data_IF_462437445258
#
_entry.id   IF_462437445258
#
_cell.length_a   1.000
_cell.length_b   1.000
_cell.length_c   1.000
_cell.angle_alpha   90.00
_cell.angle_beta   90.00
_cell.angle_gamma   90.00
#
_symmetry.space_group_name_H-M   'P 1'
#
loop_
_entity.id
_entity.type
_entity.pdbx_description
1 polymer ?
#
# COMPACT_ATOMS: atom_id res chain seq x y z
N UNK A 1 11.06 -7.07 -14.00
CA UNK A 1 11.15 -6.53 -12.44
C UNK A 1 10.13 -6.11 -12.33
N UNK A 2 9.07 -6.51 -11.07
CA UNK A 2 7.28 -5.96 -10.35
C UNK A 2 7.35 -4.07 -10.00
N UNK A 3 9.01 -4.11 -9.89
CA UNK A 3 9.03 -2.43 -9.64
C UNK A 3 8.75 -2.09 -8.09
N UNK A 4 8.26 -3.33 -7.35
CA UNK A 4 8.21 -3.10 -5.97
C UNK A 4 9.38 -2.76 -5.53
N UNK A 5 9.48 -1.76 -4.02
CA UNK A 5 10.49 -1.85 -3.54
C UNK A 5 10.60 -1.54 -2.17
N UNK A 6 9.55 -1.91 -1.45
CA UNK A 6 9.38 -2.08 -0.22
C UNK A 6 8.65 -3.22 0.31
N UNK A 7 9.11 -3.50 1.20
CA UNK A 7 8.60 -5.05 1.70
C UNK A 7 7.73 -4.59 3.33
N UNK A 8 7.46 -5.66 3.93
CA UNK A 8 6.76 -5.56 4.94
C UNK A 8 6.91 -7.02 5.70
N UNK A 9 8.02 -7.38 6.93
CA UNK A 9 7.91 -8.82 7.42
C UNK A 9 8.41 -9.00 8.90
N UNK A 10 8.18 -10.14 9.23
CA UNK A 10 8.59 -10.03 11.11
C UNK A 10 9.55 -10.65 11.11
N UNK A 11 10.50 -9.53 12.33
CA UNK A 11 11.78 -10.16 12.69
C UNK A 11 11.34 -11.04 14.08
N UNK A 12 12.49 -12.30 13.48
CA UNK A 12 11.88 -13.31 14.04
C UNK A 12 13.87 -14.05 14.32
N UNK A 13 14.19 -14.53 15.23
CA UNK A 13 15.15 -15.00 15.93
C UNK A 13 15.01 -16.58 16.11
N UNK A 14 15.90 -18.04 15.30
CA UNK A 14 15.63 -19.08 15.41
C UNK A 14 16.98 -19.73 15.95
N UNK A 15 17.45 -20.52 14.87
CA UNK A 15 18.82 -20.96 14.99
C UNK A 15 19.82 -20.33 13.83
N UNK A 16 21.10 -20.68 13.81
CA UNK A 16 21.95 -19.86 12.69
C UNK A 16 21.83 -20.04 11.69
N UNK A 17 21.17 -21.41 11.15
CA UNK A 17 20.45 -22.13 9.52
C UNK A 17 19.51 -21.31 9.30
N UNK A 18 18.34 -20.89 9.85
CA UNK A 18 17.10 -20.46 9.86
C UNK A 18 17.38 -18.55 9.53
N UNK A 19 17.79 -18.26 10.76
CA UNK A 19 18.31 -17.04 10.28
C UNK A 19 19.07 -16.65 8.75
N UNK A 20 20.25 -17.60 8.62
CA UNK A 20 20.70 -17.20 7.21
C UNK A 20 19.83 -17.15 6.48
N UNK A 21 18.98 -18.08 6.22
CA UNK A 21 18.01 -18.24 5.22
C UNK A 21 17.32 -16.79 4.67
N UNK A 22 16.74 -16.58 5.93
CA UNK A 22 15.74 -15.36 5.82
C UNK A 22 16.30 -13.81 5.88
N UNK A 23 16.91 -13.60 6.78
CA UNK A 23 17.88 -12.28 6.71
C UNK A 23 19.12 -12.40 5.34
N UNK A 24 19.63 -13.40 5.04
CA UNK A 24 19.66 -13.92 3.40
C UNK A 24 18.99 -13.40 2.66
N UNK A 25 18.06 -13.64 2.56
CA UNK A 25 17.10 -13.47 1.23
C UNK A 25 16.95 -11.51 1.77
N UNK A 26 16.72 -11.27 2.56
CA UNK A 26 16.28 -9.71 2.62
C UNK A 26 17.71 -8.79 2.06
N UNK A 27 19.10 -9.60 2.41
CA UNK A 27 20.43 -9.50 2.00
C UNK A 27 20.27 -9.15 0.58
N UNK A 28 20.19 -10.19 0.30
CA UNK A 28 19.79 -10.36 -1.57
C UNK A 28 18.90 -9.34 -1.68
N UNK A 29 18.00 -9.09 -1.40
CA UNK A 29 16.84 -8.09 -1.99
C UNK A 29 17.18 -6.55 -1.44
N UNK A 30 18.02 -6.55 -0.81
CA UNK A 30 18.45 -5.17 -0.28
C UNK A 30 19.57 -4.80 -0.79
N UNK A 31 20.05 -5.59 -1.86
CA UNK A 31 21.56 -5.25 -3.04
C UNK A 31 20.79 -4.86 -4.36
N UNK A 32 19.23 -5.83 -4.52
CA UNK A 32 18.72 -4.81 -5.20
C UNK A 32 18.25 -3.50 -5.27
N UNK A 33 18.10 -2.68 -4.10
CA UNK A 33 17.61 -1.79 -3.71
C UNK A 33 16.35 -1.63 -2.60
N UNK A 34 15.27 -3.01 -2.76
CA UNK A 34 14.94 -3.35 -1.55
C UNK A 34 15.11 -3.06 -0.39
N UNK A 35 13.72 -2.82 0.09
CA UNK A 35 14.03 -2.17 2.08
C UNK A 35 13.01 -2.67 2.55
N UNK A 36 13.08 -2.61 3.82
CA UNK A 36 11.93 -3.45 4.83
C UNK A 36 11.58 -2.74 6.13
N UNK A 37 10.32 -3.16 6.31
CA UNK A 37 9.18 -2.59 7.28
C UNK A 37 9.38 -3.64 7.82
N UNK A 38 10.14 -3.28 9.22
CA UNK A 38 10.28 -5.11 9.93
C UNK A 38 9.70 -4.83 11.23
N UNK A 39 8.59 -5.83 11.38
CA UNK A 39 8.05 -5.59 12.47
C UNK A 39 8.57 -6.66 13.67
N UNK A 40 8.67 -5.79 14.71
CA UNK A 40 8.97 -6.43 16.21
C UNK A 40 7.47 -6.89 17.18
N UNK A 41 7.44 -7.86 17.41
CA UNK A 41 6.27 -8.30 18.38
C UNK A 41 6.21 -9.09 19.79
N UNK A 42 5.89 -8.83 20.64
CA UNK A 42 6.09 -9.24 22.03
C UNK A 42 5.52 -10.68 21.67
N UNK A 43 5.15 -11.43 20.97
CA UNK A 43 4.91 -12.56 20.82
C UNK A 43 5.89 -13.52 20.05
N UNK A 44 7.03 -12.27 18.99
CA UNK A 44 7.84 -13.09 18.40
C UNK A 44 9.19 -13.89 19.26
N UNK A 45 8.86 -13.89 20.52
CA UNK A 45 10.14 -15.19 21.46
C UNK A 45 11.79 -13.57 21.43
N UNK A 46 11.62 -12.60 21.12
CA UNK A 46 12.92 -11.68 21.32
C UNK A 46 12.74 -11.41 22.54
N UNK A 47 12.36 -11.62 23.53
CA UNK A 47 11.97 -10.97 24.72
C UNK A 47 11.89 -9.63 24.86
N UNK A 48 12.35 -9.20 26.41
CA UNK A 48 11.99 -7.46 26.35
C UNK A 48 12.96 -7.11 25.54
N UNK A 49 12.69 -5.37 24.45
CA UNK A 49 12.98 -4.67 23.51
C UNK A 49 14.13 -4.08 24.06
N UNK A 50 15.56 -4.03 23.43
CA UNK A 50 16.58 -3.96 23.82
C UNK A 50 17.30 -3.27 22.74
N UNK A 51 18.25 -2.61 22.38
CA UNK A 51 19.13 -1.59 20.83
C UNK A 51 19.45 -3.34 20.41
N UNK A 52 19.83 -3.95 21.15
CA UNK A 52 21.17 -5.52 20.68
C UNK A 52 19.87 -6.20 19.53
N UNK A 53 18.86 -5.87 19.75
CA UNK A 53 17.96 -6.94 18.80
C UNK A 53 17.37 -6.13 17.78
N UNK A 54 17.24 -4.74 17.94
CA UNK A 54 17.41 -3.76 16.44
C UNK A 54 18.50 -4.17 15.63
N UNK A 55 19.87 -4.02 16.41
CA UNK A 55 21.62 -4.44 16.08
C UNK A 55 21.55 -5.69 15.02
N UNK A 56 21.34 -6.76 15.96
CA UNK A 56 21.12 -8.15 15.26
C UNK A 56 20.19 -7.98 14.21
N UNK A 57 18.85 -7.44 14.30
CA UNK A 57 18.17 -7.78 12.86
C UNK A 57 18.63 -6.46 11.57
N UNK A 58 18.80 -5.59 11.96
CA UNK A 58 20.05 -4.60 10.46
C UNK A 58 21.01 -5.20 10.49
N UNK A 59 21.71 -6.16 11.19
CA UNK A 59 23.08 -6.46 10.39
C UNK A 59 23.44 -7.74 10.03
N UNK A 60 21.90 -8.76 10.36
CA UNK A 60 21.90 -9.79 9.69
C UNK A 60 20.72 -9.55 8.40
N UNK A 61 20.31 -8.45 7.84
CA UNK A 61 19.56 -7.99 6.77
C UNK A 61 20.35 -7.29 5.77
N UNK A 62 21.96 -7.32 6.66
CA UNK A 62 22.88 -6.47 5.72
C UNK A 62 22.35 -5.17 5.51
N UNK A 63 22.16 -3.60 6.39
CA UNK A 63 21.30 -2.73 6.90
C UNK A 63 20.05 -2.84 5.48
N UNK A 64 19.48 -3.39 5.23
CA UNK A 64 18.02 -3.48 4.43
C UNK A 64 16.93 -2.86 5.26
N UNK A 65 16.94 -3.05 6.24
CA UNK A 65 15.75 -2.34 6.82
C UNK A 65 15.99 -0.77 7.20
N UNK A 66 14.63 -0.37 6.84
CA UNK A 66 14.27 1.24 6.77
C UNK A 66 13.46 2.00 7.72
N UNK A 67 12.60 0.48 8.44
CA UNK A 67 11.93 0.89 9.75
C UNK A 67 11.38 0.21 10.21
N UNK A 68 11.05 0.55 11.56
CA UNK A 68 10.83 -1.22 12.53
C UNK A 68 9.33 -0.47 12.86
N UNK A 69 8.07 -1.40 12.59
CA UNK A 69 7.22 -1.94 13.11
C UNK A 69 6.68 -2.38 14.72
N UNK A 70 5.58 -1.42 15.18
CA UNK A 70 5.30 -2.18 16.75
C UNK A 70 4.76 -3.46 16.64
N UNK A 71 4.13 -3.53 17.67
CA UNK A 71 3.60 -5.25 17.63
C UNK A 71 1.90 -4.94 16.63
N UNK A 72 1.79 -6.68 15.70
CA UNK A 72 0.67 -6.76 14.81
C UNK A 72 -0.23 -6.99 15.56
N UNK A 73 -1.53 -5.83 15.72
CA UNK A 73 -2.64 -6.10 15.79
C UNK A 73 -2.78 -7.16 17.32
N UNK A 74 -2.67 -6.49 17.93
CA UNK A 74 -2.57 -7.16 19.51
C UNK A 74 -4.12 -6.77 20.03
N UNK A 75 -4.87 -6.33 19.76
CA UNK A 75 -6.34 -6.19 20.11
C UNK A 75 -7.15 -7.36 19.85
N UNK A 76 -6.50 -8.32 18.58
CA UNK A 76 -7.31 -9.48 18.12
C UNK A 76 -6.29 -10.62 19.41
N UNK A 77 -5.45 -10.41 19.45
CA UNK A 77 -4.67 -11.35 20.54
C UNK A 77 -4.62 -12.11 21.70
N UNK A 78 -6.01 -12.20 21.56
CA UNK A 78 -7.00 -12.85 22.92
C UNK A 78 -6.70 -12.14 24.66
N UNK A 79 -5.27 -11.89 24.55
CA UNK A 79 -4.53 -11.39 26.15
C UNK A 79 -5.54 -10.03 26.47
N UNK A 80 -5.94 -10.43 27.24
CA UNK A 80 -7.09 -9.09 28.35
C UNK A 80 -5.92 -7.92 28.68
N UNK A 81 -4.87 -7.82 28.27
CA UNK A 81 -3.93 -6.62 29.01
C UNK A 81 -3.27 -6.76 27.87
N UNK A 82 -3.82 -6.93 26.30
CA UNK A 82 -3.22 -6.40 25.28
C UNK A 82 -2.93 -4.83 25.65
N UNK A 83 -3.52 -3.61 26.12
CA UNK A 83 -3.33 -2.49 25.84
C UNK A 83 -1.92 -2.40 26.82
N UNK A 84 -1.79 -2.60 27.69
CA UNK A 84 -0.53 -2.20 28.53
C UNK A 84 0.46 -2.72 27.54
N UNK A 85 0.77 -4.49 27.37
CA UNK A 85 1.89 -5.21 26.50
C UNK A 85 2.23 -4.14 24.98
N UNK A 86 1.00 -3.49 24.57
CA UNK A 86 1.55 -3.26 22.92
C UNK A 86 2.33 -1.23 23.53
N UNK A 87 1.39 -0.52 24.22
CA UNK A 87 1.86 0.34 25.15
C UNK A 87 3.32 0.47 25.83
N UNK A 88 3.62 -1.00 26.78
CA UNK A 88 5.06 -0.43 27.02
C UNK A 88 6.32 -1.11 26.43
N UNK A 89 5.47 -1.74 25.03
CA UNK A 89 6.50 -2.44 24.31
C UNK A 89 6.99 -1.71 22.75
N UNK A 90 6.01 -0.53 22.44
CA UNK A 90 5.93 0.33 21.64
C UNK A 90 6.99 1.53 22.36
N UNK A 91 6.81 1.47 23.38
CA UNK A 91 7.74 2.72 24.38
C UNK A 91 9.07 2.13 24.22
N UNK A 92 9.13 0.58 24.58
CA UNK A 92 10.54 -0.02 24.98
C UNK A 92 11.62 0.05 23.30
N UNK A 93 10.74 0.04 21.99
CA UNK A 93 10.70 0.03 20.83
C UNK A 93 11.90 1.27 20.66
N UNK A 94 10.73 2.10 20.74
CA UNK A 94 10.99 3.96 20.77
C UNK A 94 12.11 3.56 21.28
N UNK A 95 12.44 4.04 22.51
CA UNK A 95 14.05 3.98 23.44
C UNK A 95 15.25 3.12 22.79
N UNK A 96 14.72 2.19 22.33
CA UNK A 96 16.12 1.26 22.19
C UNK A 96 16.43 1.66 20.73
N UNK A 97 15.43 1.63 19.59
CA UNK A 97 15.76 2.68 18.57
C UNK A 97 16.82 4.09 18.54
N UNK A 98 15.88 4.91 19.68
CA UNK A 98 16.96 5.83 19.87
C UNK A 98 17.89 5.92 20.67
N UNK A 99 18.47 4.89 21.47
CA UNK A 99 19.95 4.35 21.40
C UNK A 99 21.12 4.04 21.05
N UNK A 100 20.72 3.49 19.43
CA UNK A 100 21.25 3.34 18.76
C UNK A 100 22.25 4.63 18.39
N UNK A 101 23.77 4.20 17.62
CA UNK A 101 24.45 4.79 17.21
C UNK A 101 23.85 5.30 15.91
N UNK A 102 23.43 6.89 15.99
CA UNK A 102 22.57 7.42 14.79
C UNK A 102 20.95 7.21 14.97
N UNK A 103 20.93 7.32 16.46
CA UNK A 103 19.54 7.08 16.66
C UNK A 103 17.85 7.41 15.82
N UNK A 104 18.70 7.90 14.49
CA UNK A 104 17.06 8.74 13.34
C UNK A 104 16.97 8.06 12.50
N UNK A 105 18.02 6.72 12.76
CA UNK A 105 18.18 5.80 11.33
C UNK A 105 16.92 5.60 10.72
N UNK A 106 16.66 4.64 11.67
CA UNK A 106 14.95 3.79 11.56
C UNK A 106 13.64 4.91 11.80
N UNK A 107 12.67 5.00 10.63
CA UNK A 107 11.72 5.56 11.23
C UNK A 107 10.96 4.21 12.21
N UNK A 108 10.21 4.86 13.06
CA UNK A 108 9.77 3.68 14.36
C UNK A 108 8.10 3.99 13.57
N UNK A 109 7.31 3.08 12.94
CA UNK A 109 5.92 2.55 13.04
C UNK A 109 5.37 2.12 14.12
N UNK A 110 3.71 3.31 14.82
CA UNK A 110 3.28 2.34 15.59
C UNK A 110 2.48 1.28 15.41
N UNK A 111 2.08 0.71 16.51
CA UNK A 111 1.32 -0.63 16.64
C UNK A 111 0.11 -0.92 15.77
N UNK A 112 -0.11 -1.96 14.61
CA UNK A 112 -1.28 -2.17 14.07
C UNK A 112 -2.69 -2.93 14.95
N UNK A 113 -3.42 -2.14 14.29
CA UNK A 113 -4.55 -2.89 15.21
C UNK A 113 -5.57 -3.27 13.76
N UNK A 114 -6.29 -4.38 14.09
CA UNK A 114 -7.26 -5.16 13.13
C UNK A 114 -8.20 -4.41 13.01
N UNK A 115 -8.89 -3.63 14.77
CA UNK A 115 -9.82 -2.76 14.37
C UNK A 115 -9.37 -1.22 14.88
N UNK A 116 -9.23 -0.13 14.34
CA UNK A 116 -8.87 0.58 14.31
C UNK A 116 -9.30 1.45 15.38
N UNK A 117 -11.11 1.67 15.36
CA UNK A 117 -11.68 2.29 16.54
C UNK A 117 -11.07 2.05 17.96
N UNK A 118 -10.40 0.53 18.53
CA UNK A 118 -9.97 0.45 19.47
C UNK A 118 -8.70 0.81 19.34
N UNK A 119 -8.06 1.60 18.93
CA UNK A 119 -7.21 3.34 18.92
C UNK A 119 -7.21 4.17 20.65
N UNK A 120 -8.62 3.91 20.71
CA UNK A 120 -9.31 4.94 21.99
C UNK A 120 -9.28 4.17 22.94
N UNK A 121 -9.17 2.83 23.22
CA UNK A 121 -8.23 1.60 24.39
C UNK A 121 -6.98 2.07 24.55
N UNK A 122 -6.39 1.83 23.33
CA UNK A 122 -4.78 1.97 23.31
C UNK A 122 -4.41 3.35 24.06
N UNK A 123 -5.07 4.21 23.34
CA UNK A 123 -4.49 5.63 23.94
C UNK A 123 -3.51 6.27 23.14
N UNK A 124 -3.20 7.47 23.02
CA UNK A 124 -2.04 8.09 22.16
C UNK A 124 -0.99 7.77 22.84
N UNK A 125 -0.12 7.31 21.67
CA UNK A 125 1.75 7.61 21.37
C UNK A 125 2.29 8.15 20.31
N UNK A 126 1.78 9.17 20.10
CA UNK A 126 2.38 10.68 19.33
C UNK A 126 4.13 10.33 19.73
N UNK A 127 4.00 10.07 21.26
CA UNK A 127 5.58 10.94 21.60
C UNK A 127 6.54 9.34 21.25
N UNK A 128 6.03 8.59 21.27
CA UNK A 128 6.28 6.98 20.89
C UNK A 128 6.65 6.53 19.60
N UNK A 129 6.36 7.08 18.29
CA UNK A 129 6.17 6.88 17.33
C UNK A 129 6.94 8.08 16.08
N UNK A 130 7.56 7.66 14.96
CA UNK A 130 7.20 8.56 13.86
C UNK A 130 6.14 8.72 12.96
N UNK A 131 5.46 7.37 12.97
CA UNK A 131 4.32 7.53 12.29
C UNK A 131 3.35 6.61 13.08
N UNK A 132 2.15 7.02 12.88
CA UNK A 132 0.77 5.91 13.14
C UNK A 132 0.69 4.79 12.15
N UNK A 133 0.14 3.55 11.87
CA UNK A 133 -0.22 2.52 11.43
C UNK A 133 -1.81 2.52 11.18
N UNK A 134 -2.17 1.43 10.09
CA UNK A 134 -3.23 1.40 9.84
C UNK A 134 -3.65 0.26 9.06
N UNK A 135 -4.87 0.06 9.42
CA UNK A 135 -4.91 -1.78 8.88
C UNK A 135 -6.62 -1.99 8.11
N UNK A 136 -6.37 -1.16 6.89
CA UNK A 136 -7.77 -0.51 6.49
C UNK A 136 -8.19 -1.31 5.36
N UNK A 137 -8.75 -2.74 6.09
CA UNK A 137 -8.83 -3.52 4.55
C UNK A 137 -10.66 -3.24 4.54
N UNK A 138 -11.01 -3.07 2.99
CA UNK A 138 -12.31 -2.64 2.45
C UNK A 138 -13.68 -3.60 2.14
N UNK A 139 -12.78 -5.34 2.40
CA UNK A 139 -14.22 -5.97 2.91
C UNK A 139 -14.90 -6.13 1.50
N UNK A 140 -14.18 -6.34 -0.07
CA UNK A 140 -14.81 -6.48 -0.72
C UNK A 140 -15.55 -5.42 -1.82
N UNK A 141 -15.57 -4.37 -0.69
CA UNK A 141 -16.28 -2.83 -1.09
C UNK A 141 -14.74 -2.23 -1.90
N UNK A 142 -15.24 -0.88 -2.61
CA UNK A 142 -14.46 0.25 -3.33
C UNK A 142 -13.31 0.30 -2.27
N UNK A 143 -12.37 0.80 -2.83
CA UNK A 143 -10.81 1.13 -1.60
C UNK A 143 -11.59 2.39 -0.88
N UNK A 144 -12.24 3.29 -1.12
CA UNK A 144 -12.72 4.28 -0.74
C UNK A 144 -13.32 4.34 0.50
N UNK A 145 -13.93 3.46 0.25
CA UNK A 145 -15.34 3.00 1.64
C UNK A 145 -14.72 2.88 3.18
N UNK A 146 -13.59 2.76 3.57
CA UNK A 146 -13.02 2.88 4.46
C UNK A 146 -12.49 4.16 5.30
N UNK A 147 -12.76 5.03 4.88
CA UNK A 147 -12.40 6.53 4.87
C UNK A 147 -13.47 7.32 4.64
N UNK A 148 -13.48 8.40 6.21
CA UNK A 148 -12.62 8.89 6.68
C UNK A 148 -12.38 8.18 7.96
N UNK A 149 -13.23 7.19 8.09
CA UNK A 149 -13.50 6.93 9.29
C UNK A 149 -12.24 5.78 9.58
N UNK A 150 -11.63 4.97 9.43
CA UNK A 150 -10.33 4.27 9.51
C UNK A 150 -9.54 5.26 9.87
N UNK A 151 -8.91 6.58 9.15
CA UNK A 151 -7.89 7.42 9.34
C UNK A 151 -7.89 8.42 10.74
N UNK A 152 -9.54 8.42 10.75
CA UNK A 152 -9.71 9.24 12.09
C UNK A 152 -9.31 8.27 13.48
N UNK A 153 -9.98 7.24 13.24
CA UNK A 153 -9.64 6.60 14.58
C UNK A 153 -8.03 5.95 14.99
N UNK A 154 -7.57 5.59 13.74
CA UNK A 154 -5.48 6.09 13.62
C UNK A 154 -5.62 7.11 14.78
N UNK A 155 -5.51 8.33 14.56
CA UNK A 155 -5.47 8.80 15.15
C UNK A 155 -5.26 9.38 16.85
N UNK A 156 -6.60 8.36 16.91
CA UNK A 156 -6.52 8.23 18.35
C UNK A 156 -4.97 7.68 19.54
N UNK A 157 -3.96 6.98 18.45
CA UNK A 157 -2.87 6.65 18.92
C UNK A 157 -1.86 7.35 18.30
N UNK A 158 -1.77 7.57 17.17
CA UNK A 158 -0.80 8.47 16.14
C UNK A 158 -0.86 10.04 16.37
N UNK A 159 -1.75 10.44 16.80
CA UNK A 159 -2.05 12.27 16.97
C UNK A 159 -1.92 12.86 15.68
N UNK A 160 -1.51 13.90 15.06
CA UNK A 160 -1.02 14.12 14.04
C UNK A 160 0.20 14.20 13.44
N UNK A 161 0.54 12.52 13.58
CA UNK A 161 1.72 11.73 12.37
C UNK A 161 1.05 11.41 11.27
N UNK A 162 1.97 11.53 10.79
CA UNK A 162 1.61 10.62 8.95
C UNK A 162 1.17 9.42 9.47
N UNK A 163 0.54 8.89 8.76
CA UNK A 163 -0.21 7.11 8.73
C UNK A 163 0.41 6.61 8.04
N UNK A 164 0.98 5.05 8.31
CA UNK A 164 1.57 4.24 6.97
C UNK A 164 0.61 3.35 7.11
N UNK A 165 0.15 2.71 5.74
CA UNK A 165 -0.36 1.49 5.95
C UNK A 165 -0.09 0.37 5.93
N UNK A 166 -0.03 -0.61 6.98
CA UNK A 166 1.28 -1.43 6.92
C UNK A 166 0.80 -3.17 6.15
N UNK A 167 -0.28 -3.01 6.64
CA UNK A 167 -1.62 -4.14 5.61
C UNK A 167 -2.64 -3.45 5.55
N UNK A 168 -2.97 -3.79 4.06
CA UNK A 168 -4.18 -3.79 3.80
C UNK A 168 -4.65 -4.97 1.90
N UNK A 169 -5.93 -5.04 1.75
CA UNK A 169 -5.81 -5.69 0.20
C UNK A 169 -7.32 -6.37 -0.31
N UNK A 170 -7.27 -7.25 -0.75
CA UNK A 170 -8.26 -7.98 -1.07
C UNK A 170 -7.58 -9.63 -1.66
N UNK A 171 -8.88 -10.32 -1.19
CA UNK A 171 -9.13 -12.14 -1.51
C UNK A 171 -9.35 -12.32 -2.48
N UNK A 172 -8.95 -13.72 -3.13
CA UNK A 172 -9.69 -14.16 -4.24
C UNK A 172 -10.36 -15.98 -3.85
N UNK A 173 -10.47 -15.57 -2.51
CA UNK A 173 -11.56 -17.29 -2.03
C UNK A 173 -12.81 -16.96 -2.09
N UNK A 174 -13.05 -17.12 -3.11
CA UNK A 174 -14.59 -17.10 -3.63
C UNK A 174 -15.81 -17.75 -2.48
N UNK A 175 -15.05 -19.03 -2.32
CA UNK A 175 -15.62 -20.27 -1.97
C UNK A 175 -15.32 -19.82 0.01
N UNK A 176 -14.58 -19.01 0.40
CA UNK A 176 -14.41 -18.82 1.71
C UNK A 176 -15.65 -17.67 2.50
N UNK A 177 -16.14 -18.16 3.37
CA UNK A 177 -17.18 -17.47 3.91
C UNK A 177 -17.27 -17.19 5.61
N UNK A 178 -16.00 -17.37 6.13
CA UNK A 178 -15.69 -17.11 7.21
C UNK A 178 -15.27 -15.90 7.68
N UNK A 179 -14.80 -14.96 7.09
CA UNK A 179 -13.74 -13.55 6.85
C UNK A 179 -14.77 -12.49 6.21
N UNK A 180 -14.24 -11.96 5.82
CA UNK A 180 -14.42 -10.24 4.74
C UNK A 180 -14.86 -11.47 3.69
N UNK A 181 -15.62 -10.68 2.74
CA UNK A 181 -15.87 -11.16 1.61
C UNK A 181 -14.85 -10.93 0.41
N UNK A 182 -14.56 -12.41 -0.11
CA UNK A 182 -13.50 -12.05 -1.66
C UNK A 182 -14.19 -11.23 -2.76
N UNK A 183 -13.44 -11.16 -3.29
CA UNK A 183 -13.57 -10.55 -4.98
C UNK A 183 -13.09 -11.45 -6.11
N UNK A 184 -13.45 -11.27 -7.59
CA UNK A 184 -12.78 -11.74 -8.06
C UNK A 184 -11.36 -11.42 -8.48
N UNK A 185 -10.30 -12.07 -8.84
CA UNK A 185 -9.21 -11.53 -9.77
C UNK A 185 -9.14 -10.51 -10.94
N UNK A 186 -10.26 -10.28 -10.99
CA UNK A 186 -10.74 -9.34 -12.27
C UNK A 186 -11.20 -8.00 -11.30
N UNK A 187 -12.18 -8.24 -10.39
CA UNK A 187 -12.51 -6.81 -9.21
C UNK A 187 -10.83 -6.38 -8.71
N UNK A 188 -10.08 -7.63 -8.65
CA UNK A 188 -8.83 -6.95 -7.58
C UNK A 188 -8.27 -6.19 -8.92
N UNK A 189 -7.58 -6.50 -9.72
CA UNK A 189 -6.64 -5.93 -10.16
C UNK A 189 -7.18 -4.57 -10.77
N UNK A 190 -8.61 -3.83 -10.71
CA UNK A 190 -8.96 -2.73 -10.97
C UNK A 190 -8.88 -2.42 -9.47
N UNK A 191 -9.06 -2.57 -7.96
CA UNK A 191 -9.15 -2.29 -6.88
C UNK A 191 -8.07 -2.03 -6.08
N UNK A 192 -7.37 -2.93 -6.48
CA UNK A 192 -5.54 -3.02 -6.01
C UNK A 192 -4.95 -1.42 -6.38
N UNK A 193 -4.91 -1.35 -7.52
CA UNK A 193 -4.16 -0.30 -8.30
C UNK A 193 -5.10 1.58 -7.30
N UNK A 194 -6.38 1.05 -7.21
CA UNK A 194 -6.73 2.27 -6.99
C UNK A 194 -6.49 2.41 -5.29
N UNK A 195 -6.52 1.60 -5.27
CA UNK A 195 -6.26 1.77 -3.35
C UNK A 195 -5.35 2.07 -3.17
N UNK A 196 -3.85 2.37 -4.07
CA UNK A 196 -2.49 2.72 -3.59
C UNK A 196 -3.29 4.49 -3.99
N UNK A 197 -3.96 4.33 -4.85
CA UNK A 197 -4.21 5.72 -5.17
C UNK A 197 -4.84 6.59 -4.29
N UNK A 198 -5.97 6.00 -3.85
CA UNK A 198 -6.72 6.70 -2.67
C UNK A 198 -6.14 6.91 -1.47
N UNK A 199 -5.43 6.04 -0.87
CA UNK A 199 -4.60 6.07 0.07
C UNK A 199 -3.78 7.33 -0.18
N UNK A 200 -2.76 7.30 -1.18
CA UNK A 200 -1.42 7.79 -1.79
C UNK A 200 -2.11 9.72 -1.45
N UNK A 201 -3.37 10.01 -2.68
CA UNK A 201 -4.32 10.94 -2.32
C UNK A 201 -4.96 11.30 -1.08
N UNK A 202 -4.56 10.21 -0.05
CA UNK A 202 -5.57 11.12 1.61
C UNK A 202 -4.13 11.66 2.47
N UNK A 203 -2.99 11.36 1.43
CA UNK A 203 -1.33 11.96 2.31
C UNK A 203 -1.04 10.62 3.66
N UNK A 204 -1.67 9.45 2.72
CA UNK A 204 -0.89 7.96 3.79
C UNK A 204 0.66 8.19 3.24
N UNK A 205 1.68 7.54 4.11
CA UNK A 205 2.76 8.18 3.61
C UNK A 205 3.19 6.91 2.84
N UNK A 206 2.98 5.66 3.02
CA UNK A 206 3.44 4.15 2.13
C UNK A 206 2.05 3.53 2.77
N UNK A 207 1.79 2.36 1.71
CA UNK A 207 0.64 1.27 1.73
C UNK A 207 1.11 0.18 1.42
N UNK A 208 1.47 -1.20 2.16
CA UNK A 208 2.03 -2.29 2.28
C UNK A 208 0.73 -3.10 1.47
N UNK A 209 0.68 -3.98 0.55
CA UNK A 209 -0.63 -4.85 -0.04
C UNK A 209 -0.24 -5.87 0.67
N UNK A 210 -1.02 -6.55 1.62
CA UNK A 210 -1.13 -7.86 1.97
C UNK A 210 -1.65 -9.07 0.82
N UNK A 211 -1.05 -10.13 0.30
CA UNK A 211 0.49 -9.46 0.15
C UNK A 211 0.76 -10.42 -1.04
N UNK A 212 2.42 -10.44 -1.43
CA UNK A 212 3.41 -10.65 -1.99
C UNK A 212 2.82 -12.44 -3.16
N UNK A 213 2.90 -13.13 -2.70
CA UNK A 213 2.76 -14.08 -3.17
C UNK A 213 1.12 -15.68 -2.01
N UNK A 214 0.50 -16.17 -2.30
CA UNK A 214 -0.05 -17.24 -2.27
C UNK A 214 0.42 -18.50 -2.01
N UNK A 215 0.71 -18.62 -0.34
CA UNK A 215 1.86 -19.77 0.37
C UNK A 215 1.82 -21.05 -0.07
N UNK A 216 0.34 -21.57 -0.20
CA UNK A 216 -0.59 -22.95 -0.24
C UNK A 216 -0.88 -23.12 -1.91
N UNK A 217 -1.23 -24.07 -2.56
CA UNK A 217 -2.29 -24.32 -3.28
C UNK A 217 -3.53 -24.79 -2.19
N UNK A 218 -4.63 -23.81 -2.57
CA UNK A 218 -6.03 -24.45 -2.38
C UNK A 218 -7.10 -23.75 -3.63
N UNK A 219 -7.27 -24.64 -4.67
CA UNK A 219 -8.28 -25.23 -5.82
C UNK A 219 -9.79 -24.91 -5.36
N UNK A 220 -9.76 -25.23 -3.85
CA UNK A 220 -11.29 -25.09 -3.40
C UNK A 220 -11.49 -23.71 -3.29
N UNK A 221 -10.74 -22.61 -3.33
CA UNK A 221 -10.89 -21.32 -3.14
C UNK A 221 -11.95 -20.70 -1.10
N UNK A 222 -11.24 -21.72 -0.42
CA UNK A 222 -11.86 -22.05 0.53
C UNK A 222 -11.45 -21.33 2.33
N UNK A 223 -9.87 -21.16 1.53
CA UNK A 223 -9.38 -20.50 3.27
C UNK A 223 -8.78 -19.00 2.49
N UNK A 224 -9.26 -18.27 2.59
CA UNK A 224 -9.07 -16.70 2.26
C UNK A 224 -7.43 -16.54 2.82
N UNK A 225 -6.60 -17.01 3.15
CA UNK A 225 -5.45 -16.93 3.77
C UNK A 225 -4.30 -17.43 2.85
N UNK A 226 -4.63 -18.00 1.56
CA UNK A 226 -3.84 -18.59 0.39
C UNK A 226 -4.55 -18.28 -0.64
N UNK A 227 -5.03 -16.58 -0.39
CA UNK A 227 -5.72 -16.45 -2.08
C UNK A 227 -5.63 -14.93 -2.02
N UNK A 228 -4.45 -13.84 -1.03
CA UNK A 228 -4.27 -12.67 -0.91
C UNK A 228 -2.90 -12.03 -1.68
N UNK A 229 -2.23 -12.96 -2.24
CA UNK A 229 -0.93 -12.87 -2.88
C UNK A 229 -1.24 -12.35 -4.67
N UNK A 230 -0.38 -11.42 -4.61
CA UNK A 230 0.16 -10.71 -6.16
C UNK A 230 -0.13 -12.54 -7.42
N UNK A 231 0.79 -12.74 -6.28
CA UNK A 231 1.01 -13.78 -6.86
C UNK A 231 0.67 -15.17 -6.33
N UNK A 232 0.41 -16.11 -7.65
CA UNK A 232 -0.76 -17.33 -6.89
C UNK A 232 0.31 -18.57 -6.57
N UNK A 233 0.20 -19.63 -5.99
CA UNK A 233 1.34 -20.31 -5.24
C UNK A 233 2.16 -21.19 -6.51
N UNK A 234 1.19 -21.53 -7.74
CA UNK A 234 2.21 -21.61 -8.12
C UNK A 234 3.12 -20.43 -9.53
N UNK A 235 3.43 -20.02 -9.08
CA UNK A 235 4.44 -18.46 -9.00
C UNK A 235 3.59 -17.99 -10.27
N UNK A 236 2.35 -18.33 -10.99
CA UNK A 236 1.88 -17.31 -11.94
C UNK A 236 1.35 -16.27 -11.08
N UNK A 237 1.52 -15.80 -12.34
CA UNK A 237 0.92 -13.61 -12.10
C UNK A 237 -0.35 -13.62 -11.93
N UNK A 238 -0.82 -12.99 -11.22
CA UNK A 238 -2.88 -12.53 -11.05
C UNK A 238 -2.66 -11.07 -11.97
N UNK A 239 -4.11 -10.97 -12.54
CA UNK A 239 -4.43 -9.71 -13.20
C UNK A 239 -3.98 -7.98 -12.22
N UNK A 240 -4.37 -8.58 -11.00
CA UNK A 240 -3.59 -7.44 -10.13
C UNK A 240 -2.41 -7.18 -9.97
N UNK A 241 -1.15 -8.15 -10.28
CA UNK A 241 0.33 -8.41 -10.25
C UNK A 241 0.36 -7.42 -11.73
N UNK A 242 -0.01 -7.79 -12.68
CA UNK A 242 0.09 -6.99 -13.78
C UNK A 242 0.39 -5.75 -13.52
N UNK A 243 -1.31 -5.46 -13.40
CA UNK A 243 -1.81 -3.74 -13.21
C UNK A 243 -0.86 -3.12 -11.90
N UNK A 244 -0.98 -3.62 -11.08
CA UNK A 244 0.49 -3.10 -10.84
C UNK A 244 1.63 -3.23 -11.30
N UNK A 245 1.95 -3.85 -11.63
CA UNK A 245 3.52 -3.53 -12.64
C UNK A 245 3.53 -2.68 -13.45
N UNK A 246 2.53 -2.36 -14.25
CA UNK A 246 2.44 -1.40 -15.17
C UNK A 246 2.04 -0.24 -14.39
N UNK A 247 1.52 -0.15 -13.68
CA UNK A 247 1.10 1.31 -13.05
C UNK A 247 2.68 1.59 -12.37
N UNK A 248 3.06 1.28 -12.15
CA UNK A 248 4.55 1.51 -11.76
C UNK A 248 5.31 1.80 -12.46
N UNK A 249 4.95 0.90 -13.52
CA UNK A 249 5.97 0.91 -14.88
C UNK A 249 5.74 2.58 -15.65
N UNK A 250 4.37 3.04 -15.43
CA UNK A 250 4.46 4.00 -15.96
C UNK A 250 4.71 5.44 -15.29
N UNK A 251 4.19 5.58 -13.75
CA UNK A 251 4.65 6.36 -12.77
C UNK A 251 5.99 6.47 -11.95
N UNK A 252 7.14 5.42 -12.69
CA UNK A 252 8.21 5.23 -12.18
C UNK A 252 9.37 6.60 -12.22
N UNK A 253 9.48 6.68 -11.25
CA UNK A 253 10.65 8.18 -11.30
C UNK A 253 11.71 7.97 -10.03
N UNK A 254 12.59 7.67 -10.34
CA UNK A 254 13.77 7.54 -9.61
C UNK A 254 14.71 8.76 -8.85
N UNK A 255 14.47 9.70 -9.62
CA UNK A 255 15.12 10.83 -9.65
C UNK A 255 14.76 12.04 -8.97
N UNK A 256 15.06 13.10 -8.16
CA UNK A 256 14.66 14.08 -7.09
C UNK A 256 14.34 15.51 -8.38
N UNK A 257 13.51 15.99 -8.46
CA UNK A 257 13.34 17.35 -9.27
C UNK A 257 13.63 18.49 -8.14
N UNK A 258 14.35 18.86 -8.59
CA UNK A 258 15.43 20.47 -8.46
C UNK A 258 14.01 21.13 -7.93
N UNK A 259 12.95 21.53 -8.30
CA UNK A 259 11.36 21.98 -8.08
C UNK A 259 10.37 21.41 -8.87
N UNK A 260 9.05 21.40 -7.77
CA UNK A 260 7.89 21.19 -8.57
C UNK A 260 7.50 22.05 -9.26
N UNK A 261 6.41 21.62 -10.15
CA UNK A 261 5.44 22.90 -10.90
C UNK A 261 4.01 22.55 -10.73
N UNK A 262 3.27 23.46 -11.46
CA UNK A 262 1.57 22.89 -11.17
C UNK A 262 1.26 23.17 -12.76
N UNK A 263 0.72 22.04 -12.99
CA UNK A 263 -0.04 21.94 -13.76
C UNK A 263 -1.99 22.14 -14.26
N UNK A 264 -1.95 23.45 -14.91
CA UNK A 264 -3.37 24.13 -15.06
C UNK A 264 -4.07 23.01 -15.76
N UNK A 265 -5.31 22.64 -15.41
CA UNK A 265 -6.45 21.68 -16.00
C UNK A 265 -7.82 21.64 -15.84
N UNK A 266 -8.95 21.52 -16.24
CA UNK A 266 -10.20 21.35 -16.13
C UNK A 266 -11.01 19.78 -16.43
N UNK A 267 -11.67 19.36 -15.82
CA UNK A 267 -12.83 18.47 -16.72
C UNK A 267 -14.03 19.19 -16.70
N UNK A 268 -14.78 18.80 -17.91
CA UNK A 268 -15.85 19.29 -18.29
C UNK A 268 -16.99 18.63 -17.47
N UNK A 269 -16.84 16.94 -16.80
CA UNK A 269 -17.80 16.71 -16.14
C UNK A 269 -17.27 17.09 -14.76
N UNK A 270 -18.34 17.09 -13.57
CA UNK A 270 -18.49 16.95 -12.57
C UNK A 270 -18.95 15.99 -11.42
N UNK A 271 -18.39 14.88 -12.58
CA UNK A 271 -19.66 13.82 -11.69
C UNK A 271 -18.07 13.22 -10.15
N UNK A 272 -18.68 13.52 -8.92
CA UNK A 272 -18.10 13.66 -7.99
C UNK A 272 -17.44 11.68 -7.69
N UNK A 273 -17.89 10.91 -8.66
CA UNK A 273 -17.24 9.50 -8.82
C UNK A 273 -15.43 9.93 -9.04
N UNK A 274 -15.99 10.66 -10.20
CA UNK A 274 -13.81 10.68 -10.74
C UNK A 274 -12.90 11.32 -9.52
N UNK A 275 -12.17 10.36 -9.15
CA UNK A 275 -10.97 10.78 -8.26
C UNK A 275 -9.65 10.99 -9.01
N UNK A 276 -8.79 11.76 -8.17
CA UNK A 276 -7.55 11.74 -9.36
C UNK A 276 -7.01 11.75 -8.62
N UNK A 277 -5.43 11.89 -8.82
CA UNK A 277 -4.11 12.09 -8.34
C UNK A 277 -3.13 12.88 -9.83
N UNK A 278 -2.55 13.62 -9.27
CA UNK A 278 -1.89 14.51 -9.94
C UNK A 278 -0.14 14.77 -9.53
N UNK A 279 0.83 13.60 -10.41
CA UNK A 279 2.08 13.50 -10.48
C UNK A 279 2.71 14.82 -11.12
N UNK A 280 4.37 15.23 -10.81
CA UNK A 280 4.90 16.01 -12.01
C UNK A 280 6.46 14.51 -11.60
N UNK A 281 7.22 14.22 -12.09
CA UNK A 281 8.09 13.71 -12.75
C UNK A 281 9.59 14.45 -12.47
N UNK A 282 10.43 13.90 -12.61
CA UNK A 282 11.54 14.98 -12.24
C UNK A 282 12.44 15.21 -13.54
N UNK A 283 11.56 14.58 -14.56
CA UNK A 283 11.78 15.57 -16.30
C UNK A 283 11.06 16.86 -16.47
N UNK A 284 9.78 16.94 -15.43
CA UNK A 284 9.15 17.53 -15.96
C UNK A 284 7.60 17.61 -16.55
N UNK A 285 7.47 16.17 -16.97
CA UNK A 285 6.42 15.43 -17.19
C UNK A 285 5.30 15.29 -16.14
N UNK A 286 4.19 15.97 -16.43
CA UNK A 286 3.00 15.95 -15.43
C UNK A 286 2.37 13.78 -15.90
N UNK A 287 1.93 13.41 -14.93
CA UNK A 287 1.24 12.42 -15.12
C UNK A 287 -0.15 12.28 -14.39
N UNK A 288 -0.79 12.66 -14.80
CA UNK A 288 -2.73 12.83 -14.55
C UNK A 288 -3.36 11.75 -14.57
N UNK A 289 -3.50 10.59 -13.04
CA UNK A 289 -4.25 9.64 -13.05
C UNK A 289 -5.75 10.36 -12.67
N UNK A 290 -6.49 9.34 -13.63
CA UNK A 290 -8.11 9.35 -13.33
C UNK A 290 -8.43 8.05 -12.92
N UNK A 291 -9.34 7.82 -12.12
CA UNK A 291 -10.75 6.63 -12.51
C UNK A 291 -12.15 7.21 -11.51
N UNK A 292 -13.00 6.47 -11.79
CA UNK A 292 -14.02 6.70 -11.20
C UNK A 292 -14.75 5.45 -9.71
N UNK A 293 -14.62 5.98 -8.85
CA UNK A 293 -14.76 5.44 -7.50
C UNK A 293 -15.84 4.70 -7.21
N UNK A 294 -15.99 3.47 -7.58
CA UNK A 294 -17.43 2.69 -8.06
C UNK A 294 -16.61 1.14 -7.32
N UNK A 295 -18.40 0.90 -7.05
CA UNK A 295 -17.69 -0.70 -6.70
C UNK A 295 -17.76 -1.52 -8.43
N UNK A 296 -16.58 -2.40 -8.44
CA UNK A 296 -16.09 -3.56 -9.25
C UNK A 296 -16.81 -4.57 -9.35
N UNK A 297 -17.11 -5.30 -7.63
CA UNK A 297 -17.78 -6.58 -7.66
C UNK A 297 -18.93 -6.36 -6.79
N UNK A 298 -20.11 -7.45 -6.96
CA UNK A 298 -21.23 -7.35 -6.00
C UNK A 298 -20.61 -8.58 -5.40
N UNK A 299 -20.48 -8.40 -3.61
CA UNK A 299 -19.74 -9.48 -2.76
C UNK A 299 -21.38 -10.20 -2.09
N UNK A 300 -22.53 -10.06 -2.88
CA UNK A 300 -23.31 -10.64 -2.20
C UNK A 300 -23.75 -11.37 -3.33
N UNK A 301 -23.60 -10.79 -4.79
CA UNK A 301 -24.20 -11.96 -5.72
C UNK A 301 -23.17 -12.74 -6.79
N UNK A 302 -21.76 -12.29 -5.69
CA UNK A 302 -20.23 -12.71 -6.37
C UNK A 302 -20.08 -12.23 -7.87
N UNK A 303 -20.56 -11.38 -8.17
CA UNK A 303 -20.26 -11.26 -9.72
C UNK A 303 -19.56 -9.97 -10.06
N UNK A 304 -18.57 -9.73 -10.92
CA UNK A 304 -18.01 -8.57 -11.45
C UNK A 304 -18.86 -6.97 -12.12
N UNK A 305 -19.00 -6.09 -12.19
CA UNK A 305 -20.11 -5.06 -12.02
C UNK A 305 -19.21 -4.64 -13.38
N UNK A 306 -20.14 -4.40 -14.62
CA UNK A 306 -19.72 -3.47 -15.54
C UNK A 306 -20.00 -2.52 -15.43
N UNK A 307 -19.44 -1.19 -15.00
CA UNK A 307 -19.26 -0.02 -15.17
C UNK A 307 -18.93 0.73 -16.56
N UNK A 308 -19.74 1.33 -16.74
CA UNK A 308 -19.36 2.31 -17.85
C UNK A 308 -19.05 3.28 -17.93
N UNK A 309 -17.60 3.78 -18.58
CA UNK A 309 -17.01 5.31 -17.81
C UNK A 309 -17.70 6.09 -17.83
N UNK A 310 -16.99 7.13 -17.68
CA UNK A 310 -17.58 8.44 -17.64
C UNK A 310 -17.14 9.11 -18.43
N UNK A 311 -17.57 9.91 -19.24
CA UNK A 311 -17.40 10.32 -20.62
C UNK A 311 -16.98 11.75 -20.53
N UNK A 312 -15.89 12.49 -20.22
CA UNK A 312 -15.69 14.16 -20.35
C UNK A 312 -14.67 14.46 -21.68
N UNK A 313 -14.33 15.64 -21.23
CA UNK A 313 -13.05 16.30 -22.10
C UNK A 313 -12.48 16.65 -20.78
N UNK A 314 -10.83 16.50 -21.11
CA UNK A 314 -10.10 17.60 -20.21
C UNK A 314 -9.63 18.21 -20.89
N UNK A 315 -9.56 19.65 -20.20
CA UNK A 315 -9.22 20.71 -20.74
C UNK A 315 -7.66 21.33 -20.29
N UNK A 316 -6.65 21.45 -20.68
CA UNK A 316 -5.16 21.98 -20.23
C UNK A 316 -5.37 23.10 -20.53
N UNK A 317 -4.79 24.11 -20.08
CA UNK A 317 -4.96 25.63 -19.93
C UNK A 317 -3.70 25.86 -21.06
N UNK A 318 -2.56 25.58 -21.57
CA UNK A 318 -1.44 25.16 -22.01
C UNK A 318 -1.89 24.10 -22.78
N UNK A 319 -1.56 24.24 -24.63
CA UNK A 319 -1.63 23.36 -24.73
C UNK A 319 -0.09 22.23 -24.45
N UNK A 320 -0.61 20.66 -23.71
CA UNK A 320 0.40 19.64 -23.96
C UNK A 320 0.99 19.18 -25.56
N UNK A 321 2.45 19.62 -25.27
CA UNK A 321 3.35 18.84 -26.80
C UNK A 321 2.90 17.38 -26.94
N UNK A 322 3.11 16.71 -25.81
CA UNK A 322 2.22 15.22 -26.46
C UNK A 322 1.68 15.03 -24.96
N UNK A 323 0.87 14.13 -25.31
CA UNK A 323 -0.43 13.62 -24.44
C UNK A 323 -1.02 12.62 -24.82
N UNK A 324 -0.53 11.50 -23.78
CA UNK A 324 -0.47 10.14 -24.08
C UNK A 324 -1.31 9.38 -22.48
N UNK A 325 -2.53 8.61 -23.25
CA UNK A 325 -3.19 7.66 -22.21
C UNK A 325 -2.79 6.02 -22.58
N UNK A 326 -3.12 5.49 -21.08
CA UNK A 326 -2.34 4.50 -20.50
C UNK A 326 -3.50 3.62 -19.82
N UNK A 327 -4.36 2.24 -19.71
CA UNK A 327 -5.35 1.77 -19.23
C UNK A 327 -4.11 0.45 -18.52
N UNK A 328 -3.59 0.63 -17.64
CA UNK A 328 -2.26 -0.60 -17.11
C UNK A 328 -3.03 -1.63 -16.69
N UNK A 329 -4.63 -1.58 -15.98
CA UNK A 329 -5.61 -3.15 -15.57
C UNK A 329 -5.63 -3.40 -16.93
N UNK A 330 -5.50 -2.57 -18.51
CA UNK A 330 -6.18 -3.52 -19.33
C UNK A 330 -4.93 -3.77 -20.15
N UNK A 331 -3.79 -3.26 -20.66
CA UNK A 331 -2.78 -3.44 -21.39
C UNK A 331 -1.53 -2.68 -20.76
N UNK A 332 -0.11 -2.75 -21.54
CA UNK A 332 0.80 -2.40 -21.47
C UNK A 332 1.16 -1.06 -22.60
N UNK A 333 0.57 -0.89 -23.27
CA UNK A 333 0.36 0.00 -24.69
C UNK A 333 -0.30 1.11 -24.58
N UNK A 334 0.31 2.15 -25.14
CA UNK A 334 -0.77 3.27 -25.07
C UNK A 334 -1.90 3.26 -26.03
N UNK A 335 -3.23 3.98 -25.46
CA UNK A 335 -4.19 3.73 -25.59
C UNK A 335 -4.61 4.64 -27.23
N UNK A 336 -4.03 5.78 -26.79
CA UNK A 336 -3.75 7.44 -27.78
C UNK A 336 -3.02 8.12 -27.52
N UNK A 337 -2.70 8.64 -28.19
CA UNK A 337 -1.86 9.64 -27.85
C UNK A 337 -2.46 11.11 -29.25
N UNK A 338 -1.40 12.21 -28.67
CA UNK A 338 -2.08 13.45 -29.21
C UNK A 338 -0.80 14.21 -29.29
N UNK A 339 -1.21 15.11 -30.08
CA UNK A 339 0.23 16.35 -30.19
C UNK A 339 -0.25 17.71 -30.37
N UNK A 340 0.35 18.28 -29.35
CA UNK A 340 -0.01 20.04 -29.23
C UNK A 340 -1.77 20.09 -28.96
N UNK A 341 -2.46 19.40 -28.18
CA UNK A 341 -3.60 19.70 -28.10
C UNK A 341 -3.93 20.54 -26.59
N UNK A 342 -5.12 21.04 -26.50
CA UNK A 342 -5.69 21.43 -25.02
C UNK A 342 -6.84 20.82 -24.58
N UNK A 343 -7.31 20.06 -25.63
CA UNK A 343 -8.85 19.13 -25.84
C UNK A 343 -8.16 17.74 -25.75
N UNK A 344 -9.13 17.32 -24.52
CA UNK A 344 -8.73 15.55 -25.10
C UNK A 344 -9.88 15.08 -24.21
N UNK A 345 -10.35 14.08 -25.35
CA UNK A 345 -12.08 13.51 -24.60
C UNK A 345 -11.28 11.80 -24.37
N UNK A 346 -11.79 12.17 -23.12
CA UNK A 346 -11.22 10.91 -22.00
C UNK A 346 -12.86 9.79 -21.74
N UNK A 347 -12.76 9.02 -21.64
CA UNK A 347 -13.74 8.05 -21.16
C UNK A 347 -13.25 7.25 -19.69
N UNK A 348 -13.47 7.52 -18.39
CA UNK A 348 -13.04 7.29 -17.42
C UNK A 348 -13.36 6.34 -17.30
N UNK A 349 -12.59 5.09 -16.56
CA UNK A 349 -13.00 3.71 -15.95
C UNK A 349 -13.02 3.41 -14.67
N UNK A 350 -13.31 2.49 -14.24
CA UNK A 350 -13.45 1.68 -12.84
C UNK A 350 -12.43 1.07 -12.14
N UNK A 351 -11.20 1.87 -12.97
CA UNK A 351 -9.44 1.49 -12.41
C UNK A 351 -8.82 2.72 -13.39
N UNK A 352 -7.49 2.70 -13.12
CA UNK A 352 -6.73 3.74 -13.22
C UNK A 352 -6.63 4.14 -14.72
N UNK A 353 -6.79 5.14 -15.31
CA UNK A 353 -6.60 5.65 -16.33
C UNK A 353 -5.35 7.13 -15.91
N UNK A 354 -4.49 6.80 -16.84
CA UNK A 354 -2.76 7.59 -16.80
C UNK A 354 -2.78 8.20 -17.73
N UNK A 355 -2.76 9.72 -17.68
CA UNK A 355 -2.44 10.47 -18.07
C UNK A 355 -1.33 10.87 -18.44
N UNK A 356 -0.05 10.74 -19.45
CA UNK A 356 0.84 11.33 -19.72
C UNK A 356 0.78 12.85 -19.86
N UNK A 357 1.60 13.85 -19.78
CA UNK A 357 1.95 15.50 -20.39
C UNK A 357 3.09 15.52 -20.33
N UNK A 358 3.17 15.92 -21.20
CA UNK A 358 4.58 16.87 -21.66
C UNK A 358 4.18 18.18 -22.08
N UNK A 359 4.58 18.95 -21.12
CA UNK A 359 4.18 20.74 -21.55
C UNK A 359 5.12 21.09 -22.16
N UNK A 360 4.69 22.40 -22.69
CA UNK A 360 5.88 23.27 -23.93
C UNK A 360 6.73 23.67 -23.00
#
# INVERSE_FOLDING_TARGET
MSGIRHLRDGVHFQDPGYNRLMYGRWAELGALGIRFDAVVDPRSGLGPMRPEILEEADKLSNHSIEAFEGPNEMDISGQSDWTSTDRDYIKALFRSARALGGGNRFQIIGPSLAFAKRGSELGNLADSIDAGNLHPYPAGKMPSHVFPEQTDFAKNVSGAKSIVVTESGYHNALNDHTDQPAVSELASSKYIPRLFLENFSRGIQRTYLYELLDETADPGLTNNQLHWGLIRADRSEKPAFIAVKRLIEELNDTAAPARLHSLAWSLESKDSRIHHVLLEKSSGEFDLVLWQETPSYDTFWQKDISNSPIATTLTLVSPGRRVVLYEPSVQGEPLKEWKDTAKIPLAIPDHPLVINIVTR
#
